data_IF_256211127534
#
_entry.id   IF_256211127534
#
_cell.length_a   1.000
_cell.length_b   1.000
_cell.length_c   1.000
_cell.angle_alpha   90.00
_cell.angle_beta   90.00
_cell.angle_gamma   90.00
#
_symmetry.space_group_name_H-M   'P 1'
#
loop_
_entity.id
_entity.type
_entity.pdbx_description
1 polymer ?
#
# COMPACT_ATOMS: atom_id res chain seq x y z
N UNK A 1 -0.73 11.08 9.24
CA UNK A 1 -0.18 10.49 10.51
C UNK A 1 0.82 9.47 9.88
N UNK A 2 2.19 9.37 10.60
CA UNK A 2 2.76 8.57 10.45
C UNK A 2 3.30 6.96 11.05
N UNK A 3 2.99 6.01 10.84
CA UNK A 3 2.69 5.12 11.74
C UNK A 3 4.25 4.11 11.26
N UNK A 4 5.65 4.16 11.62
CA UNK A 4 6.60 3.58 11.17
C UNK A 4 6.72 2.14 12.65
N UNK A 5 7.04 0.77 11.46
CA UNK A 5 7.36 -0.47 12.74
C UNK A 5 8.72 -1.40 11.82
N UNK A 6 9.90 -0.91 13.03
CA UNK A 6 11.17 -1.27 12.73
C UNK A 6 11.22 -3.29 13.25
N UNK A 7 12.08 -3.56 12.41
CA UNK A 7 12.59 -4.92 13.22
C UNK A 7 11.73 -6.22 13.02
N UNK A 8 10.90 -5.43 12.33
CA UNK A 8 9.50 -7.00 11.91
C UNK A 8 9.78 -8.33 11.04
N UNK A 9 9.83 -9.01 11.81
CA UNK A 9 10.53 -10.64 11.09
C UNK A 9 9.69 -10.95 10.46
N UNK A 10 9.41 -10.31 9.31
CA UNK A 10 8.31 -11.80 8.02
C UNK A 10 9.15 -12.44 7.05
N UNK A 11 8.60 -13.53 7.17
CA UNK A 11 8.73 -14.88 6.26
C UNK A 11 7.87 -15.50 5.39
N UNK A 12 8.07 -15.43 4.51
CA UNK A 12 7.22 -15.89 3.55
C UNK A 12 6.16 -17.34 3.82
N UNK A 13 4.79 -16.80 3.88
CA UNK A 13 3.72 -17.84 4.27
C UNK A 13 3.44 -16.70 5.51
N UNK A 14 3.85 -15.75 6.23
CA UNK A 14 3.26 -14.60 6.67
C UNK A 14 2.28 -13.67 6.36
N UNK A 15 1.39 -13.45 7.33
CA UNK A 15 0.83 -12.65 6.88
C UNK A 15 0.43 -11.53 7.85
N UNK A 16 0.69 -10.44 6.99
CA UNK A 16 0.55 -8.53 7.79
C UNK A 16 -1.42 -8.33 7.54
N UNK A 17 -2.02 -8.16 8.74
CA UNK A 17 -2.89 -7.55 8.61
C UNK A 17 -3.05 -6.17 9.23
N UNK A 18 -3.57 -5.07 8.02
CA UNK A 18 -3.69 -4.02 8.83
C UNK A 18 -4.58 -3.65 8.96
N UNK A 19 -5.62 -2.85 9.59
CA UNK A 19 -6.74 -2.04 10.31
C UNK A 19 -6.67 -0.86 10.83
N UNK A 20 -7.72 0.01 10.27
CA UNK A 20 -7.58 1.35 10.13
C UNK A 20 -9.00 1.96 9.56
N UNK A 21 -9.08 3.19 10.23
CA UNK A 21 -9.94 4.33 9.27
C UNK A 21 -9.42 4.90 7.90
N UNK A 22 -9.84 5.01 7.32
CA UNK A 22 -10.19 6.07 5.94
C UNK A 22 -10.47 7.33 6.30
N UNK A 23 -9.57 8.56 6.27
CA UNK A 23 -10.21 9.65 7.32
C UNK A 23 -11.37 10.53 5.83
N UNK A 24 -12.41 10.83 6.19
CA UNK A 24 -13.21 11.27 5.28
C UNK A 24 -12.99 12.12 3.96
N UNK A 25 -11.43 12.92 4.31
CA UNK A 25 -11.06 14.00 3.48
C UNK A 25 -9.74 13.68 3.37
N UNK A 26 -9.40 12.50 3.00
CA UNK A 26 -8.03 11.35 2.51
C UNK A 26 -8.32 11.51 0.75
N UNK A 27 -6.93 12.22 0.50
CA UNK A 27 -6.90 12.13 -1.31
C UNK A 27 -5.98 10.87 -1.11
N UNK A 28 -5.66 9.95 -0.66
CA UNK A 28 -4.44 9.21 -1.00
C UNK A 28 -3.92 8.67 0.90
N UNK A 29 -3.87 7.24 0.92
CA UNK A 29 -2.78 6.58 2.01
C UNK A 29 -2.18 5.60 0.93
N UNK A 30 -0.96 5.09 2.21
CA UNK A 30 -0.18 4.37 1.38
C UNK A 30 0.44 3.32 2.86
N UNK A 31 1.31 1.85 1.91
CA UNK A 31 1.21 1.19 2.79
C UNK A 31 2.68 0.87 2.28
N UNK A 32 3.51 0.94 3.03
CA UNK A 32 5.03 0.58 2.38
C UNK A 32 5.64 -0.60 3.35
N UNK A 33 6.11 -1.27 2.73
CA UNK A 33 6.91 -2.83 3.18
C UNK A 33 8.50 -2.58 2.44
N UNK A 34 9.19 -2.97 3.10
CA UNK A 34 10.62 -3.00 2.75
C UNK A 34 11.79 -3.05 3.92
N UNK A 35 12.85 -2.71 3.01
CA UNK A 35 13.94 -2.64 4.03
C UNK A 35 14.88 -1.62 4.31
N UNK A 36 14.02 -0.21 3.83
CA UNK A 36 14.16 1.19 4.70
C UNK A 36 13.26 1.73 3.54
N UNK A 37 13.66 3.32 3.50
CA UNK A 37 13.65 4.06 2.72
C UNK A 37 13.76 4.28 1.11
N UNK A 38 14.86 3.38 1.18
CA UNK A 38 15.22 3.53 -0.63
C UNK A 38 14.78 2.01 -1.38
N UNK A 39 14.67 0.86 -0.78
CA UNK A 39 14.18 -0.11 -0.93
C UNK A 39 12.79 -0.62 -0.29
N UNK A 40 11.95 -0.38 -1.15
CA UNK A 40 10.71 -0.89 -0.60
C UNK A 40 10.10 -1.75 -2.31
N UNK A 41 9.56 -2.59 -1.14
CA UNK A 41 9.08 -4.48 -2.36
C UNK A 41 7.67 -4.14 -2.48
N UNK A 42 7.11 -3.16 -1.68
CA UNK A 42 5.68 -2.98 -1.93
C UNK A 42 5.59 -1.40 -1.49
N UNK A 43 4.65 -0.55 -2.02
CA UNK A 43 4.32 0.70 -2.09
C UNK A 43 3.09 0.49 -3.07
N UNK A 44 1.98 -0.02 -1.79
CA UNK A 44 0.73 -0.19 -2.02
C UNK A 44 -0.10 1.58 -1.58
N UNK A 45 -0.53 2.07 -2.67
CA UNK A 45 -1.05 3.50 -3.02
C UNK A 45 -2.33 3.72 -2.81
N UNK A 46 -3.84 3.75 -2.48
CA UNK A 46 -4.39 4.05 -3.14
C UNK A 46 -4.93 5.31 -3.25
N UNK A 47 -5.31 5.80 -4.19
CA UNK A 47 -5.74 7.10 -4.52
C UNK A 47 -6.87 7.35 -4.45
N UNK A 48 -7.65 8.29 -4.01
CA UNK A 48 -8.95 8.46 -4.33
C UNK A 48 -9.88 9.36 -5.39
N UNK A 49 -8.94 10.65 -5.34
CA UNK A 49 -8.89 11.23 -6.75
C UNK A 49 -7.65 11.39 -7.55
N UNK A 50 -7.04 10.83 -7.91
CA UNK A 50 -6.02 10.72 -9.36
C UNK A 50 -6.64 11.35 -10.71
N UNK A 51 -5.78 12.00 -11.25
CA UNK A 51 -6.00 12.52 -12.22
C UNK A 51 -6.31 12.23 -13.62
N UNK A 52 -5.81 10.52 -13.56
CA UNK A 52 -5.84 10.26 -14.72
C UNK A 52 -7.03 8.80 -14.93
N UNK A 53 -7.05 8.69 -13.68
CA UNK A 53 -7.86 7.52 -13.20
C UNK A 53 -9.12 7.41 -12.18
N UNK A 54 -8.94 9.03 -11.76
CA UNK A 54 -10.58 8.90 -10.69
C UNK A 54 -9.61 8.13 -9.55
N UNK A 55 -10.51 7.36 -9.13
CA UNK A 55 -10.27 6.25 -7.74
C UNK A 55 -9.21 4.93 -8.22
N UNK A 56 -8.47 4.74 -7.77
CA UNK A 56 -7.32 3.93 -8.38
C UNK A 56 -6.46 3.34 -7.16
N UNK A 57 -6.18 2.22 -7.19
CA UNK A 57 -4.91 1.59 -6.17
C UNK A 57 -3.94 1.46 -7.34
N UNK A 58 -2.31 2.26 -7.04
CA UNK A 58 -1.29 1.99 -7.15
C UNK A 58 -0.66 1.43 -6.24
N UNK A 59 0.46 0.21 -6.76
CA UNK A 59 1.46 -0.68 -6.46
C UNK A 59 2.69 -0.31 -7.28
N UNK A 60 3.66 -0.30 -6.53
CA UNK A 60 5.18 0.17 -6.78
C UNK A 60 6.26 -0.84 -6.58
N UNK A 61 6.96 -0.94 -6.64
CA UNK A 61 8.39 -0.78 -6.19
C UNK A 61 9.73 0.11 -6.00
N UNK A 62 10.34 0.42 -5.10
CA UNK A 62 11.42 1.17 -5.35
C UNK A 62 12.73 0.58 -4.92
N UNK A 63 13.43 0.69 -5.27
CA UNK A 63 14.81 -0.26 -5.42
C UNK A 63 16.50 1.19 -5.55
N UNK A 64 17.37 0.80 -4.83
CA UNK A 64 18.20 1.86 -4.32
C UNK A 64 17.81 3.29 -5.01
N UNK A 65 16.67 3.61 -4.02
CA UNK A 65 15.93 4.83 -4.03
C UNK A 65 15.37 5.30 -5.64
N UNK A 66 15.53 4.06 -6.31
CA UNK A 66 14.34 4.60 -8.12
C UNK A 66 13.19 3.90 -7.92
N UNK A 67 12.07 4.54 -8.60
CA UNK A 67 10.69 3.53 -8.35
C UNK A 67 10.75 2.85 -10.02
N UNK A 68 9.95 2.11 -9.35
CA UNK A 68 9.95 0.56 -10.73
C UNK A 68 8.58 1.21 -11.59
N UNK A 69 7.95 0.24 -12.18
CA UNK A 69 6.83 0.26 -13.18
C UNK A 69 5.65 0.32 -12.31
N UNK A 70 4.52 1.33 -12.35
CA UNK A 70 3.65 1.10 -11.09
C UNK A 70 2.60 -0.29 -12.28
N UNK A 71 2.12 -0.56 -11.25
CA UNK A 71 0.83 -1.38 -11.57
C UNK A 71 -0.30 -0.64 -11.17
N UNK A 72 -1.27 0.05 -11.93
CA UNK A 72 -2.63 0.40 -11.58
C UNK A 72 -3.99 -0.64 -11.84
N UNK A 73 -5.02 -0.37 -10.50
CA UNK A 73 -6.08 -1.23 -10.67
C UNK A 73 -7.35 -0.10 -10.07
N UNK A 74 -8.02 0.37 -11.44
CA UNK A 74 -9.00 1.06 -11.14
C UNK A 74 -10.81 0.53 -10.88
N UNK A 75 -10.25 -0.44 -10.28
CA UNK A 75 -11.28 -1.71 -9.52
C UNK A 75 -10.77 -1.24 -7.89
N UNK A 76 -10.64 0.36 -7.37
CA UNK A 76 -10.12 0.24 -5.79
C UNK A 76 -12.06 0.29 -4.92
N UNK A 77 -11.99 -0.80 -4.04
CA UNK A 77 -13.22 -0.87 -3.28
C UNK A 77 -13.05 0.04 -2.01
N UNK A 78 -11.82 0.18 -2.01
CA UNK A 78 -11.73 1.46 -0.26
C UNK A 78 -12.08 3.08 -0.71
N UNK A 79 -12.73 3.25 0.34
CA UNK A 79 -13.56 4.72 0.57
C UNK A 79 -13.29 5.39 1.46
N UNK A 80 -13.48 6.79 1.33
CA UNK A 80 -12.76 7.78 2.70
C UNK A 80 -14.24 7.74 3.50
N UNK A 81 -13.75 7.93 4.80
CA UNK A 81 -14.94 8.05 5.73
C UNK A 81 -15.64 6.73 5.97
N UNK A 82 -15.36 5.48 5.35
CA UNK A 82 -15.94 4.45 5.75
C UNK A 82 -14.47 3.71 6.74
N UNK A 83 -15.17 2.77 7.80
CA UNK A 83 -14.27 2.06 8.03
C UNK A 83 -13.95 0.57 7.12
N UNK A 84 -12.59 1.17 6.68
CA UNK A 84 -12.43 0.43 5.45
C UNK A 84 -11.57 -0.98 6.52
N UNK A 85 -11.93 -2.08 7.01
CA UNK A 85 -10.76 -2.93 6.70
C UNK A 85 -9.72 -3.04 5.45
N UNK A 86 -8.50 -2.00 5.40
CA UNK A 86 -7.96 -2.49 4.35
C UNK A 86 -6.86 -3.91 4.86
N UNK A 87 -7.32 -4.74 4.75
CA UNK A 87 -6.69 -6.18 4.50
C UNK A 87 -5.61 -6.02 3.52
N UNK A 88 -4.18 -6.15 3.62
CA UNK A 88 -3.33 -6.68 2.53
C UNK A 88 -2.81 -7.99 2.89
N UNK A 89 -3.30 -9.18 2.06
CA UNK A 89 -2.91 -10.48 2.50
C UNK A 89 -2.37 -10.15 1.01
N UNK A 90 -0.50 -10.11 1.86
CA UNK A 90 0.84 -10.36 1.08
C UNK A 90 0.77 -12.12 1.07
N UNK A 91 0.25 -12.38 -0.21
CA UNK A 91 0.85 -13.81 -0.46
C UNK A 91 1.18 -13.66 -0.77
N UNK A 92 2.65 -14.15 -0.88
CA UNK A 92 4.25 -14.13 -1.59
C UNK A 92 4.17 -15.68 -2.35
N UNK A 93 3.40 -15.88 -3.57
CA UNK A 93 4.33 -16.95 -4.45
C UNK A 93 5.01 -16.70 -5.13
N UNK A 94 6.42 -17.70 -4.41
CA UNK A 94 7.46 -18.05 -5.32
C UNK A 94 7.20 -18.03 -6.68
N UNK A 95 7.30 -17.64 -7.51
CA UNK A 95 7.79 -17.15 -9.02
C UNK A 95 8.91 -18.14 -9.41
#
# INVERSE_FOLDING_TARGET
MLLEMKHLSLTAGDKLQVKGIIQHDAERFKIELGYGTDDIALHFNPRFDDDADGSVIVCNSKSGGSWGHEVRDTHNPLQPGKSGQAGVDAGWRRV
#
